data_IF_089332348837
#
_entry.id   IF_089332348837
#
_cell.length_a   1.000
_cell.length_b   1.000
_cell.length_c   1.000
_cell.angle_alpha   90.00
_cell.angle_beta   90.00
_cell.angle_gamma   90.00
#
_symmetry.space_group_name_H-M   'P 1'
#
loop_
_entity.id
_entity.type
_entity.pdbx_description
1 polymer ?
#
# COMPACT_ATOMS: atom_id res chain seq x y z
N UNK A 1 -23.58 -8.73 8.53
CA UNK A 1 -23.40 -8.17 9.51
C UNK A 1 -22.32 -6.50 9.35
N UNK A 2 -23.18 -5.73 9.20
CA UNK A 2 -22.03 -4.65 9.32
C UNK A 2 -21.76 -4.30 10.82
N UNK A 3 -19.60 -5.05 10.45
CA UNK A 3 -19.48 -4.33 12.03
C UNK A 3 -18.96 -3.05 12.13
N UNK A 4 -19.44 -2.11 13.50
CA UNK A 4 -19.39 -1.03 13.54
C UNK A 4 -18.01 -0.82 13.57
N UNK A 5 -16.83 -1.48 14.23
CA UNK A 5 -15.28 -1.23 14.57
C UNK A 5 -14.89 -1.12 13.17
N UNK A 6 -15.36 -2.49 11.88
CA UNK A 6 -14.60 -2.36 10.63
C UNK A 6 -14.37 -0.81 10.00
N UNK A 7 -15.74 -0.27 10.10
CA UNK A 7 -16.09 0.76 9.52
C UNK A 7 -15.40 2.13 10.29
N UNK A 8 -15.00 1.98 11.41
CA UNK A 8 -14.66 3.15 11.97
C UNK A 8 -12.93 3.03 11.87
N UNK A 9 -12.59 1.42 11.35
CA UNK A 9 -11.30 1.25 11.40
C UNK A 9 -10.76 2.03 10.10
N UNK A 10 -11.58 1.98 9.17
CA UNK A 10 -11.78 2.46 7.64
C UNK A 10 -11.57 4.02 7.36
N UNK A 11 -12.79 4.28 7.99
CA UNK A 11 -12.69 5.58 8.41
C UNK A 11 -11.09 6.43 9.11
N UNK A 12 -10.71 6.09 9.47
CA UNK A 12 -9.47 6.48 10.31
C UNK A 12 -8.17 6.18 9.33
N UNK A 13 -8.27 4.85 8.63
CA UNK A 13 -7.21 4.40 7.84
C UNK A 13 -7.36 5.42 6.40
N UNK A 14 -8.74 5.48 5.96
CA UNK A 14 -8.77 6.57 4.79
C UNK A 14 -8.31 8.51 4.99
N UNK A 15 -7.89 8.30 6.58
CA UNK A 15 -7.61 9.89 7.03
C UNK A 15 -5.63 9.36 6.74
N UNK A 16 -5.18 8.72 6.75
CA UNK A 16 -3.35 8.19 6.86
C UNK A 16 -3.32 9.08 5.61
N UNK A 17 -2.16 9.52 5.43
CA UNK A 17 -1.60 9.80 4.43
C UNK A 17 -0.63 8.39 3.71
N UNK A 18 -1.22 8.30 1.88
CA UNK A 18 -0.84 7.25 1.12
C UNK A 18 0.41 6.56 1.40
N UNK A 19 1.49 7.61 1.93
CA UNK A 19 3.03 6.74 2.57
C UNK A 19 2.67 5.97 3.43
N UNK A 20 1.65 6.01 5.08
CA UNK A 20 1.92 5.60 5.87
C UNK A 20 0.81 4.62 5.60
N UNK A 21 -0.23 4.52 5.15
CA UNK A 21 -1.19 2.86 4.83
C UNK A 21 -0.09 2.22 4.27
N UNK A 22 0.75 2.68 3.21
CA UNK A 22 1.28 1.53 2.40
C UNK A 22 2.65 1.07 3.76
N UNK A 23 3.03 1.23 4.35
CA UNK A 23 3.65 1.12 5.44
C UNK A 23 3.34 0.68 6.31
N UNK A 24 2.10 0.77 6.91
CA UNK A 24 1.18 -0.33 7.79
C UNK A 24 1.06 -1.49 6.85
N UNK A 25 0.39 -1.42 5.50
CA UNK A 25 0.03 -2.46 4.56
C UNK A 25 1.19 -3.65 4.34
N UNK A 26 1.99 -3.25 4.26
CA UNK A 26 3.65 -3.80 3.87
C UNK A 26 4.05 -4.54 5.24
N UNK A 27 4.03 -3.59 6.55
CA UNK A 27 3.99 -4.08 7.77
C UNK A 27 3.26 -5.45 8.30
N UNK A 28 2.08 -5.36 7.93
CA UNK A 28 0.94 -6.37 8.14
C UNK A 28 1.69 -7.35 7.56
N UNK A 29 1.61 -7.82 5.92
CA UNK A 29 2.08 -8.37 5.09
C UNK A 29 3.41 -8.92 5.57
N UNK A 30 4.08 -8.39 5.90
CA UNK A 30 5.52 -9.19 6.07
C UNK A 30 5.05 -9.90 7.15
N UNK A 31 4.21 -9.58 8.38
CA UNK A 31 3.94 -10.12 9.75
C UNK A 31 3.40 -11.83 9.15
N UNK A 32 1.99 -11.30 8.16
CA UNK A 32 1.63 -12.17 7.32
C UNK A 32 2.43 -13.54 6.85
N UNK A 33 3.10 -13.03 6.35
CA UNK A 33 4.62 -13.88 5.61
C UNK A 33 5.38 -14.49 6.39
N UNK A 34 6.07 -13.65 7.88
CA UNK A 34 6.80 -14.51 8.37
C UNK A 34 6.07 -15.12 9.29
N UNK A 35 5.00 -14.94 9.62
CA UNK A 35 4.02 -16.64 10.46
C UNK A 35 4.20 -17.42 9.19
N UNK A 36 4.91 -18.46 9.69
CA UNK A 36 5.17 -19.34 8.83
C UNK A 36 3.49 -20.02 8.59
N UNK A 37 3.41 -20.32 6.85
CA UNK A 37 1.91 -20.78 6.92
C UNK A 37 1.96 -21.78 5.39
N UNK A 38 1.13 -22.31 5.50
CA UNK A 38 1.04 -23.44 4.39
C UNK A 38 0.59 -23.74 2.90
N UNK A 39 0.97 -21.84 2.63
CA UNK A 39 0.60 -21.84 1.38
C UNK A 39 1.69 -21.32 0.37
N UNK A 40 1.53 -22.27 -0.58
CA UNK A 40 2.68 -22.28 -1.88
C UNK A 40 2.30 -21.03 -2.60
N UNK A 41 3.41 -20.51 -3.35
CA UNK A 41 3.29 -19.22 -4.31
C UNK A 41 3.43 -17.40 -3.54
N UNK A 42 3.86 -17.96 -1.77
CA UNK A 42 3.94 -16.65 -0.93
C UNK A 42 5.11 -16.13 -1.53
N UNK A 43 6.40 -16.59 -1.99
CA UNK A 43 7.76 -16.21 -2.29
C UNK A 43 7.35 -15.42 -3.73
N UNK A 44 6.41 -16.16 -4.62
CA UNK A 44 6.35 -15.06 -5.70
C UNK A 44 5.56 -13.74 -5.74
N UNK A 45 4.71 -14.03 -4.30
CA UNK A 45 4.05 -12.93 -4.14
C UNK A 45 4.75 -11.70 -3.22
N UNK A 46 5.58 -11.29 -2.52
CA UNK A 46 6.96 -11.09 -1.61
C UNK A 46 7.35 -10.31 -3.05
N UNK A 47 8.49 -11.10 -4.05
CA UNK A 47 9.19 -10.80 -5.25
C UNK A 47 8.11 -9.56 -6.32
N UNK A 48 6.67 -10.39 -6.14
CA UNK A 48 5.82 -8.95 -7.08
C UNK A 48 5.84 -7.71 -6.36
N UNK A 49 5.45 -8.20 -5.11
CA UNK A 49 4.93 -7.02 -4.40
C UNK A 49 6.58 -6.03 -4.07
N UNK A 50 7.65 -6.17 -4.06
CA UNK A 50 9.32 -5.73 -4.14
C UNK A 50 9.39 -5.13 -4.95
N UNK A 51 9.43 -5.84 -6.21
CA UNK A 51 9.51 -5.19 -7.64
C UNK A 51 8.10 -3.82 -7.65
N UNK A 52 7.01 -4.31 -7.59
CA UNK A 52 5.86 -3.01 -7.49
C UNK A 52 6.21 -1.58 -6.70
N UNK A 53 6.66 -2.10 -5.42
CA UNK A 53 7.57 -1.42 -4.53
C UNK A 53 8.49 0.08 -5.10
N UNK A 54 9.71 -0.93 -5.77
CA UNK A 54 10.64 -0.63 -6.31
C UNK A 54 10.46 0.81 -7.70
N UNK A 55 9.64 -0.09 -8.31
CA UNK A 55 8.76 0.47 -9.44
C UNK A 55 8.45 2.20 -9.24
N UNK A 56 8.04 1.75 -8.05
CA UNK A 56 6.62 3.19 -7.60
C UNK A 56 7.91 4.38 -6.71
N UNK A 57 8.84 3.97 -6.58
CA UNK A 57 10.12 5.00 -5.82
C UNK A 57 10.86 5.80 -6.74
N UNK A 58 10.74 5.89 -7.85
CA UNK A 58 10.87 6.92 -8.92
C UNK A 58 9.85 8.04 -9.48
N UNK A 59 8.70 7.09 -9.32
CA UNK A 59 7.43 8.15 -9.79
C UNK A 59 7.14 9.30 -9.13
N UNK A 60 7.73 9.45 -7.41
CA UNK A 60 7.65 10.26 -6.53
C UNK A 60 8.09 11.65 -7.16
N UNK A 61 8.68 11.84 -8.62
CA UNK A 61 10.13 13.05 -8.95
C UNK A 61 8.84 13.74 -10.03
N UNK A 62 7.39 12.63 -10.33
CA UNK A 62 6.54 13.40 -11.77
C UNK A 62 6.46 15.13 -11.14
N UNK A 63 7.06 15.82 -11.89
CA UNK A 63 6.54 17.53 -11.36
C UNK A 63 4.84 17.64 -11.82
N UNK A 64 4.02 17.98 -11.10
CA UNK A 64 2.98 18.37 -11.29
C UNK A 64 2.44 19.36 -12.52
N UNK A 65 1.69 18.38 -14.11
CA UNK A 65 2.13 19.08 -15.14
C UNK A 65 1.16 20.71 -14.85
N UNK A 66 2.36 21.65 -15.18
CA UNK A 66 1.89 23.05 -15.22
C UNK A 66 0.54 23.51 -15.74
N UNK A 67 0.35 24.45 -14.98
CA UNK A 67 -1.23 24.93 -15.28
C UNK A 67 -1.15 25.41 -16.37
N UNK A 68 -2.15 25.07 -17.50
CA UNK A 68 -2.38 24.98 -18.56
C UNK A 68 -2.87 26.73 -18.35
N UNK A 69 -2.36 27.95 -18.56
CA UNK A 69 -2.09 29.06 -19.03
C UNK A 69 -3.44 28.87 -20.29
N UNK A 70 -4.72 29.33 -20.09
CA UNK A 70 -5.82 29.87 -20.83
C UNK A 70 -5.35 31.51 -21.29
N UNK A 71 -4.52 31.43 -22.45
CA UNK A 71 -5.15 32.75 -23.12
C UNK A 71 -6.40 32.98 -23.70
#
# INVERSE_FOLDING_TARGET
>A
MRNLLTARALEWAAKLRYPTLFKLAAALFVVDVLVPDFVPFVDELLFGLTTLLLANWKTRKAPLPAPVRRD
#
